data_IF_910641653053
#
_entry.id   IF_910641653053
#
_cell.length_a   1.000
_cell.length_b   1.000
_cell.length_c   1.000
_cell.angle_alpha   90.00
_cell.angle_beta   90.00
_cell.angle_gamma   90.00
#
_symmetry.space_group_name_H-M   'P 1'
#
loop_
_entity.id
_entity.type
_entity.pdbx_description
1 polymer ?
#
# COMPACT_ATOMS: atom_id res chain seq x y z
N UNK A 1 16.67 28.73 -55.29
CA UNK A 1 17.39 27.76 -56.50
C UNK A 1 16.79 26.55 -55.64
N UNK A 2 15.61 25.72 -56.19
CA UNK A 2 14.97 25.33 -56.76
C UNK A 2 15.87 23.86 -57.35
N UNK A 3 15.25 22.94 -56.76
CA UNK A 3 14.43 21.74 -57.91
C UNK A 3 14.00 20.97 -56.89
N UNK A 4 12.79 20.42 -56.59
CA UNK A 4 11.31 19.63 -56.82
C UNK A 4 12.27 18.46 -57.70
N UNK A 5 11.78 17.36 -57.49
CA UNK A 5 10.98 15.79 -58.78
C UNK A 5 11.17 14.86 -57.58
N UNK A 6 10.56 13.75 -57.50
CA UNK A 6 9.03 13.11 -58.45
C UNK A 6 8.08 12.27 -57.48
N UNK A 7 7.09 12.12 -57.80
CA UNK A 7 6.41 10.96 -57.47
C UNK A 7 6.62 9.49 -58.02
N UNK A 8 6.52 8.50 -57.67
CA UNK A 8 6.38 7.33 -58.01
C UNK A 8 4.90 6.73 -57.40
N UNK A 9 3.80 6.91 -57.87
CA UNK A 9 2.33 5.93 -57.42
C UNK A 9 2.23 4.82 -57.73
N UNK A 10 2.28 3.67 -57.49
CA UNK A 10 1.91 2.33 -57.98
C UNK A 10 0.50 1.75 -57.37
N UNK A 11 -0.29 2.19 -58.33
CA UNK A 11 -1.44 1.12 -57.95
C UNK A 11 -0.90 -0.38 -57.81
N UNK A 12 -1.90 -1.32 -56.73
CA UNK A 12 -2.16 -2.25 -56.86
C UNK A 12 -3.42 -2.62 -56.62
N UNK A 13 -4.08 -2.35 -57.38
CA UNK A 13 -6.20 -3.18 -57.70
C UNK A 13 -5.60 -4.55 -57.72
N UNK A 14 -6.77 -5.11 -56.78
CA UNK A 14 -6.84 -6.69 -57.23
C UNK A 14 -6.98 -7.59 -56.17
N UNK A 15 -7.83 -8.51 -55.66
CA UNK A 15 -7.85 -10.27 -55.27
C UNK A 15 -7.14 -9.87 -54.21
N UNK A 16 -8.06 -9.32 -52.98
CA UNK A 16 -8.30 -9.78 -51.82
C UNK A 16 -9.31 -9.99 -51.38
N UNK A 17 -10.39 -10.15 -51.85
CA UNK A 17 -12.05 -10.24 -51.00
C UNK A 17 -12.96 -11.68 -51.25
N UNK A 18 -12.23 -12.26 -50.51
CA UNK A 18 -12.88 -13.47 -49.74
C UNK A 18 -12.48 -14.06 -48.47
N UNK A 19 -11.02 -13.90 -48.22
CA UNK A 19 -10.18 -14.84 -47.29
C UNK A 19 -10.53 -13.73 -46.29
N UNK A 20 -10.87 -12.78 -45.97
CA UNK A 20 -10.56 -11.82 -45.34
C UNK A 20 -12.36 -11.86 -44.31
N UNK A 21 -13.75 -12.29 -44.60
CA UNK A 21 -14.62 -12.60 -44.30
C UNK A 21 -14.76 -14.13 -42.97
N UNK A 22 -13.82 -15.16 -43.89
CA UNK A 22 -13.65 -16.30 -42.73
C UNK A 22 -12.87 -16.45 -41.60
N UNK A 23 -11.78 -15.45 -41.54
CA UNK A 23 -11.11 -15.47 -40.71
C UNK A 23 -11.90 -14.35 -39.44
N UNK A 24 -13.48 -13.89 -39.92
CA UNK A 24 -14.02 -13.12 -38.64
C UNK A 24 -15.07 -13.44 -38.08
N UNK A 25 -15.43 -14.70 -38.99
CA UNK A 25 -16.67 -15.67 -38.15
C UNK A 25 -15.68 -17.17 -37.17
N UNK A 26 -14.51 -17.01 -37.15
CA UNK A 26 -13.55 -17.51 -36.38
C UNK A 26 -13.33 -17.42 -34.82
N UNK A 27 -13.27 -15.74 -34.67
CA UNK A 27 -12.73 -15.32 -33.33
C UNK A 27 -14.14 -14.37 -32.65
N UNK A 28 -15.40 -14.87 -33.37
CA UNK A 28 -16.10 -14.65 -32.28
C UNK A 28 -16.84 -15.96 -31.71
N UNK A 29 -16.38 -16.77 -31.68
CA UNK A 29 -16.37 -18.06 -31.11
C UNK A 29 -15.14 -18.83 -30.44
N UNK A 30 -14.77 -18.28 -29.85
CA UNK A 30 -13.80 -18.24 -29.27
C UNK A 30 -14.73 -19.03 -28.19
N UNK A 31 -15.20 -20.05 -27.33
CA UNK A 31 -15.79 -20.07 -26.14
C UNK A 31 -14.93 -19.12 -25.27
N UNK A 32 -15.41 -17.77 -24.55
CA UNK A 32 -15.26 -18.02 -23.00
C UNK A 32 -15.42 -19.01 -22.32
N UNK A 33 -14.29 -19.65 -22.62
CA UNK A 33 -14.24 -20.81 -21.62
C UNK A 33 -14.09 -20.39 -20.21
N UNK A 34 -15.43 -20.28 -19.71
CA UNK A 34 -15.58 -19.13 -18.29
C UNK A 34 -14.98 -20.29 -17.38
N UNK A 35 -13.41 -20.53 -17.36
CA UNK A 35 -13.21 -21.25 -16.45
C UNK A 35 -13.86 -21.48 -15.06
N UNK A 36 -14.76 -22.71 -15.49
CA UNK A 36 -15.82 -22.76 -14.07
C UNK A 36 -14.94 -22.76 -12.83
N UNK A 37 -14.94 -21.53 -11.86
CA UNK A 37 -14.32 -21.64 -10.67
C UNK A 37 -14.85 -22.83 -9.73
N UNK A 38 -13.64 -23.59 -9.22
CA UNK A 38 -13.61 -24.09 -8.18
C UNK A 38 -14.16 -23.79 -6.67
N UNK A 39 -14.87 -24.36 -6.19
CA UNK A 39 -15.88 -23.72 -4.70
C UNK A 39 -15.16 -25.31 -4.07
N UNK A 40 -15.18 -24.85 -2.61
CA UNK A 40 -15.39 -26.53 -1.83
C UNK A 40 -16.72 -26.79 -1.68
N UNK A 41 -16.46 -28.14 -1.47
CA UNK A 41 -18.19 -28.75 -1.16
C UNK A 41 -18.91 -28.25 0.24
N UNK A 42 -20.09 -27.35 0.36
CA UNK A 42 -21.25 -27.34 1.39
C UNK A 42 -21.60 -28.55 2.04
N UNK A 43 -21.25 -28.84 3.67
CA UNK A 43 -22.10 -29.89 4.24
C UNK A 43 -23.16 -28.83 4.88
N UNK A 44 -24.33 -28.67 4.56
CA UNK A 44 -25.69 -28.43 4.92
C UNK A 44 -26.36 -29.03 6.28
N UNK A 45 -25.08 -30.38 6.10
CA UNK A 45 -25.18 -31.45 7.90
C UNK A 45 -24.18 -30.59 8.54
N UNK A 46 -23.52 -30.06 8.37
CA UNK A 46 -22.17 -29.14 9.61
C UNK A 46 -22.96 -27.91 9.78
N UNK A 47 -23.70 -27.33 9.04
CA UNK A 47 -24.42 -26.41 9.54
C UNK A 47 -25.71 -26.54 10.53
N UNK A 48 -25.72 -27.46 10.84
CA UNK A 48 -26.54 -28.17 12.49
C UNK A 48 -26.14 -27.06 13.61
N UNK A 49 -25.17 -27.21 13.73
CA UNK A 49 -24.32 -26.30 15.11
C UNK A 49 -24.51 -25.00 14.70
N UNK A 50 -25.07 -24.17 13.71
CA UNK A 50 -25.32 -23.19 13.78
C UNK A 50 -24.33 -21.86 14.40
N UNK A 51 -24.23 -21.20 14.39
CA UNK A 51 -23.06 -19.52 14.39
C UNK A 51 -23.32 -19.38 15.75
N UNK A 52 -24.48 -19.25 16.69
CA UNK A 52 -24.69 -19.11 18.00
C UNK A 52 -24.14 -20.11 18.43
N UNK A 53 -24.35 -21.36 18.40
CA UNK A 53 -23.41 -22.34 19.23
C UNK A 53 -22.21 -22.27 18.85
N UNK A 54 -21.89 -22.48 17.65
CA UNK A 54 -20.30 -22.46 17.12
C UNK A 54 -19.57 -21.31 17.59
N UNK A 55 -19.93 -19.62 18.08
CA UNK A 55 -19.44 -19.01 18.54
C UNK A 55 -19.21 -19.24 20.17
N UNK A 56 -20.24 -19.98 20.81
CA UNK A 56 -20.51 -19.89 22.54
C UNK A 56 -19.24 -20.95 22.34
N UNK A 57 -19.09 -22.23 21.71
CA UNK A 57 -18.34 -23.30 21.83
C UNK A 57 -16.87 -22.72 21.86
N UNK A 58 -16.83 -21.86 20.71
CA UNK A 58 -15.40 -21.53 20.45
C UNK A 58 -14.76 -20.64 21.65
N UNK A 59 -15.58 -19.91 22.14
CA UNK A 59 -15.25 -18.98 23.63
C UNK A 59 -15.19 -19.77 24.88
N UNK A 60 -16.01 -20.84 25.08
CA UNK A 60 -16.05 -21.85 26.24
C UNK A 60 -16.04 -22.95 26.28
N UNK A 61 -15.04 -23.94 25.44
CA UNK A 61 -15.63 -25.28 25.26
C UNK A 61 -16.04 -25.66 26.52
N UNK A 62 -16.54 -27.16 25.94
CA UNK A 62 -16.97 -27.99 26.92
C UNK A 62 -15.92 -29.39 26.86
N UNK A 63 -15.75 -30.22 27.65
CA UNK A 63 -14.91 -31.25 27.67
C UNK A 63 -15.95 -32.42 26.76
N UNK A 64 -16.86 -32.45 26.34
CA UNK A 64 -18.12 -33.22 25.36
C UNK A 64 -17.44 -32.91 24.17
N UNK A 65 -16.69 -34.51 23.73
CA UNK A 65 -15.87 -35.02 22.31
C UNK A 65 -17.11 -34.41 21.62
N UNK A 66 -18.66 -34.88 21.48
CA UNK A 66 -19.71 -35.15 20.58
C UNK A 66 -19.25 -33.59 20.02
N UNK A 67 -19.81 -32.05 21.09
CA UNK A 67 -19.89 -31.28 20.71
C UNK A 67 -18.75 -30.44 20.13
N UNK A 68 -17.40 -30.97 20.52
CA UNK A 68 -15.70 -30.50 20.04
C UNK A 68 -15.71 -31.12 18.25
N UNK A 69 -15.88 -32.30 17.58
CA UNK A 69 -16.43 -33.19 16.92
C UNK A 69 -17.42 -32.10 15.54
N UNK A 70 -18.64 -31.76 16.56
CA UNK A 70 -19.62 -31.10 15.89
C UNK A 70 -18.77 -29.78 15.23
N UNK A 71 -18.12 -29.07 16.34
CA UNK A 71 -17.62 -27.83 16.07
C UNK A 71 -16.33 -27.52 14.56
N UNK A 72 -15.88 -29.00 15.06
CA UNK A 72 -14.51 -29.28 14.17
C UNK A 72 -15.00 -29.50 12.32
N UNK A 73 -16.45 -30.16 12.51
CA UNK A 73 -16.91 -30.51 11.28
C UNK A 73 -17.83 -29.07 10.99
N UNK A 74 -18.42 -27.84 11.66
CA UNK A 74 -18.83 -26.81 11.13
C UNK A 74 -17.80 -25.94 10.86
N UNK A 75 -16.47 -26.07 11.37
CA UNK A 75 -15.62 -24.99 10.54
C UNK A 75 -14.97 -25.78 9.24
N UNK A 76 -14.47 -26.61 9.07
CA UNK A 76 -13.85 -27.62 7.97
C UNK A 76 -14.86 -27.87 6.67
N UNK A 77 -16.14 -27.99 7.21
CA UNK A 77 -16.88 -28.45 5.80
C UNK A 77 -17.96 -27.71 5.49
N UNK A 78 -18.20 -26.97 6.55
CA UNK A 78 -19.63 -24.99 6.42
C UNK A 78 -18.70 -24.57 6.36
N UNK A 79 -18.12 -23.78 7.25
CA UNK A 79 -17.59 -22.64 7.30
C UNK A 79 -16.78 -21.90 6.43
N UNK A 80 -15.63 -22.82 6.28
CA UNK A 80 -14.48 -22.67 5.42
C UNK A 80 -14.77 -22.55 4.03
N UNK A 81 -15.44 -23.89 3.11
CA UNK A 81 -15.99 -24.06 2.06
C UNK A 81 -17.31 -22.89 2.04
N UNK A 82 -17.66 -21.99 2.83
CA UNK A 82 -18.75 -20.73 2.52
C UNK A 82 -18.05 -19.52 1.68
N UNK A 83 -16.39 -19.56 2.23
CA UNK A 83 -15.72 -18.63 1.82
C UNK A 83 -14.81 -18.72 0.64
N UNK A 84 -15.76 -20.05 -0.11
CA UNK A 84 -15.08 -20.41 -1.53
C UNK A 84 -16.09 -20.05 -2.61
N UNK A 85 -17.34 -19.75 -1.97
CA UNK A 85 -18.35 -19.41 -2.87
C UNK A 85 -17.92 -18.19 -4.17
N UNK A 86 -18.40 -18.31 -5.12
CA UNK A 86 -18.16 -17.49 -5.97
C UNK A 86 -19.35 -16.91 -6.79
N UNK A 87 -20.65 -16.82 -6.87
CA UNK A 87 -21.98 -16.24 -7.18
C UNK A 87 -21.44 -14.43 -6.07
N UNK A 88 -22.10 -13.84 -7.28
CA UNK A 88 -22.25 -12.02 -7.07
C UNK A 88 -22.31 -11.78 -5.14
N UNK A 89 -23.21 -12.36 -4.88
CA UNK A 89 -23.84 -12.16 -3.38
C UNK A 89 -22.85 -12.96 -2.48
N UNK A 90 -22.08 -13.93 -2.38
CA UNK A 90 -21.25 -14.45 -1.78
C UNK A 90 -19.36 -13.57 -2.02
N UNK A 91 -19.21 -13.27 -3.13
CA UNK A 91 -18.43 -12.17 -3.32
C UNK A 91 -18.33 -10.85 -2.89
N UNK A 92 -19.00 -10.11 -2.68
CA UNK A 92 -19.79 -8.94 -1.81
C UNK A 92 -19.54 -9.43 -0.29
N UNK A 93 -19.45 -10.56 0.34
CA UNK A 93 -19.55 -10.98 1.57
C UNK A 93 -18.02 -11.45 2.12
N UNK A 94 -16.96 -11.76 1.03
CA UNK A 94 -15.57 -12.30 2.01
C UNK A 94 -14.91 -11.55 2.83
N UNK A 95 -14.94 -10.68 2.74
CA UNK A 95 -14.14 -9.61 3.56
C UNK A 95 -14.92 -9.73 5.06
N UNK A 96 -16.74 -9.77 5.12
CA UNK A 96 -17.11 -9.89 6.08
C UNK A 96 -16.58 -11.44 7.22
N UNK A 97 -17.19 -12.26 6.05
CA UNK A 97 -16.79 -13.38 6.50
C UNK A 97 -15.98 -13.99 6.99
N UNK A 98 -14.36 -13.30 6.51
CA UNK A 98 -12.80 -13.36 6.91
C UNK A 98 -12.88 -13.02 7.91
N UNK A 99 -13.57 -11.54 8.41
CA UNK A 99 -13.37 -10.62 9.27
C UNK A 99 -14.45 -11.48 11.06
N UNK A 100 -15.20 -12.18 10.21
CA UNK A 100 -16.14 -12.38 11.80
C UNK A 100 -15.41 -13.75 11.76
N UNK A 101 -14.73 -14.73 10.69
CA UNK A 101 -14.14 -15.87 11.16
C UNK A 101 -12.97 -15.69 12.22
N UNK A 102 -12.12 -14.76 12.05
CA UNK A 102 -10.71 -14.57 12.83
C UNK A 102 -11.49 -13.22 14.01
N UNK A 103 -12.03 -12.96 14.18
CA UNK A 103 -12.77 -11.97 15.36
C UNK A 103 -13.47 -13.20 16.48
N UNK A 104 -14.32 -14.04 15.75
CA UNK A 104 -15.14 -15.42 16.72
C UNK A 104 -14.31 -16.87 16.93
N UNK A 105 -13.47 -17.42 16.15
CA UNK A 105 -12.91 -18.14 16.41
C UNK A 105 -11.40 -18.51 16.46
N UNK A 106 -10.80 -17.42 16.02
CA UNK A 106 -9.23 -17.00 16.86
C UNK A 106 -8.86 -16.11 18.15
N UNK A 107 -9.42 -14.74 17.37
CA UNK A 107 -8.77 -13.78 18.56
C UNK A 107 -10.23 -14.24 19.76
N UNK A 108 -11.20 -14.13 19.34
CA UNK A 108 -12.00 -13.75 20.64
C UNK A 108 -12.58 -15.69 21.15
N UNK A 109 -11.86 -16.84 20.93
CA UNK A 109 -11.95 -17.71 21.23
C UNK A 109 -10.94 -18.57 22.37
N UNK A 110 -11.41 -19.09 23.17
CA UNK A 110 -10.39 -20.11 24.11
C UNK A 110 -9.02 -20.49 23.36
N UNK A 111 -7.58 -20.24 23.89
CA UNK A 111 -6.29 -20.23 23.22
C UNK A 111 -6.61 -21.59 22.69
N UNK A 112 -6.84 -22.93 23.31
CA UNK A 112 -6.70 -24.14 23.02
C UNK A 112 -7.70 -24.62 21.68
N UNK A 113 -8.61 -24.02 21.49
CA UNK A 113 -9.81 -24.01 20.14
C UNK A 113 -9.25 -23.28 19.28
N UNK A 114 -8.45 -22.10 19.52
CA UNK A 114 -7.88 -21.53 18.47
C UNK A 114 -7.11 -21.87 17.63
N UNK A 115 -6.12 -22.86 18.56
CA UNK A 115 -4.98 -23.37 18.18
C UNK A 115 -5.40 -24.82 17.60
N UNK A 116 -6.39 -25.21 17.68
CA UNK A 116 -7.12 -26.50 16.89
C UNK A 116 -8.08 -26.00 16.15
N UNK A 117 -8.67 -24.50 15.64
CA UNK A 117 -8.95 -24.19 14.37
C UNK A 117 -7.66 -24.00 13.34
N UNK A 118 -6.96 -22.74 14.27
CA UNK A 118 -5.52 -22.59 12.83
C UNK A 118 -4.95 -24.31 12.31
N UNK A 119 -4.95 -25.08 13.24
CA UNK A 119 -4.49 -26.39 12.79
C UNK A 119 -5.43 -27.17 11.45
N UNK A 120 -6.54 -26.70 11.43
CA UNK A 120 -7.48 -26.98 10.59
C UNK A 120 -7.48 -26.19 9.38
N UNK A 121 -7.62 -24.70 9.36
CA UNK A 121 -8.09 -24.08 8.79
C UNK A 121 -6.61 -23.85 7.74
N UNK A 122 -5.16 -23.63 7.93
CA UNK A 122 -4.01 -23.46 6.99
C UNK A 122 -4.17 -24.30 6.28
N UNK A 123 -4.21 -25.49 5.90
CA UNK A 123 -4.09 -26.77 5.02
C UNK A 123 -5.18 -26.34 3.97
N UNK A 124 -6.49 -25.83 4.49
CA UNK A 124 -8.06 -25.86 3.99
C UNK A 124 -7.75 -24.74 2.92
N UNK A 125 -7.20 -23.26 3.43
CA UNK A 125 -6.70 -21.87 2.82
C UNK A 125 -5.55 -21.74 1.81
N UNK A 126 -4.57 -23.26 1.93
CA UNK A 126 -3.43 -23.34 1.24
C UNK A 126 -3.83 -24.06 -0.20
N UNK A 127 -4.78 -25.08 0.46
CA UNK A 127 -5.71 -25.42 -1.13
C UNK A 127 -6.66 -24.64 -1.47
N UNK A 128 -7.31 -23.84 -1.17
CA UNK A 128 -8.10 -22.96 -1.93
C UNK A 128 -7.63 -21.49 -2.66
N UNK A 129 -5.60 -20.91 -2.19
CA UNK A 129 -4.68 -20.46 -2.83
C UNK A 129 -4.33 -21.04 -4.11
N UNK A 130 -3.96 -22.62 -3.59
CA UNK A 130 -3.26 -23.01 -5.16
C UNK A 130 -4.84 -24.10 -6.18
N UNK A 131 -5.42 -24.09 -5.47
CA UNK A 131 -7.12 -24.19 -6.79
C UNK A 131 -7.45 -23.41 -7.81
N UNK A 132 -8.27 -23.75 -8.48
CA UNK A 132 -9.23 -22.95 -9.68
C UNK A 132 -10.10 -22.09 -9.25
N UNK A 133 -9.46 -21.38 -7.92
CA UNK A 133 -10.70 -20.87 -7.27
C UNK A 133 -10.67 -19.43 -7.71
N UNK A 134 -12.22 -18.73 -7.92
CA UNK A 134 -12.22 -17.20 -7.82
C UNK A 134 -10.69 -16.07 -7.28
N UNK A 135 -10.44 -15.75 -8.16
CA UNK A 135 -9.20 -14.73 -7.57
C UNK A 135 -9.52 -14.58 -6.35
N UNK A 136 -10.56 -13.42 -6.21
CA UNK A 136 -10.94 -12.59 -5.09
C UNK A 136 -10.87 -13.72 -3.62
N UNK A 137 -11.54 -14.96 -4.10
CA UNK A 137 -11.53 -16.15 -3.17
C UNK A 137 -10.21 -16.55 -2.88
N UNK A 138 -9.46 -16.60 -3.42
CA UNK A 138 -7.90 -16.86 -3.35
C UNK A 138 -7.08 -15.70 -2.60
N UNK A 139 -7.52 -14.96 -3.20
CA UNK A 139 -6.64 -13.39 -2.10
C UNK A 139 -7.19 -13.56 -0.63
N UNK A 140 -9.11 -13.58 -0.69
CA UNK A 140 -9.05 -13.86 0.63
C UNK A 140 -8.52 -14.72 1.90
N UNK A 141 -8.18 -15.95 0.86
CA UNK A 141 -7.27 -16.92 1.74
C UNK A 141 -5.86 -17.08 2.12
N UNK A 142 -5.50 -16.14 1.01
CA UNK A 142 -4.18 -15.50 1.52
C UNK A 142 -4.28 -14.70 2.62
N UNK A 143 -4.95 -13.67 2.47
CA UNK A 143 -4.66 -12.68 3.86
C UNK A 143 -5.57 -13.44 5.02
N UNK A 144 -6.32 -14.73 4.89
CA UNK A 144 -6.51 -15.41 5.90
C UNK A 144 -5.44 -16.07 6.63
N UNK A 145 -4.39 -16.74 5.73
CA UNK A 145 -2.94 -17.38 6.13
C UNK A 145 -2.37 -16.40 7.06
N UNK A 146 -1.83 -15.01 6.26
CA UNK A 146 -1.49 -14.25 6.96
C UNK A 146 -2.19 -13.33 8.41
N UNK A 147 -3.58 -13.91 8.93
CA UNK A 147 -3.81 -13.73 10.11
C UNK A 147 -3.77 -15.08 11.36
N UNK A 148 -3.12 -16.32 10.83
CA UNK A 148 -3.18 -17.04 11.81
C UNK A 148 -1.65 -17.21 12.60
N UNK A 149 -1.92 -17.63 14.12
CA UNK A 149 -1.02 -17.61 15.41
C UNK A 149 -1.02 -18.53 15.56
N UNK A 150 -0.02 -18.99 16.02
CA UNK A 150 0.78 -20.07 17.17
C UNK A 150 0.16 -19.80 18.65
N UNK A 151 0.22 -19.07 18.96
CA UNK A 151 -0.14 -18.41 20.11
C UNK A 151 -0.76 -17.01 20.19
N UNK A 152 -2.44 -17.34 20.32
CA UNK A 152 -3.46 -16.32 20.35
C UNK A 152 -3.27 -15.69 22.72
N UNK A 153 -4.02 -14.15 22.00
CA UNK A 153 -3.86 -13.75 23.67
C UNK A 153 -5.05 -14.19 24.19
N UNK A 154 -4.70 -14.56 25.16
CA UNK A 154 -5.89 -14.88 26.11
C UNK A 154 -6.95 -14.08 26.54
N UNK A 155 -8.18 -14.57 26.89
CA UNK A 155 -8.88 -13.71 27.11
C UNK A 155 -9.04 -12.36 28.11
N UNK A 156 -8.24 -11.08 28.18
CA UNK A 156 -7.78 -10.26 29.06
C UNK A 156 -6.40 -10.35 29.83
N UNK A 157 -5.69 -11.00 29.14
CA UNK A 157 -3.80 -11.42 28.94
C UNK A 157 -3.31 -10.28 28.48
N UNK A 158 -2.58 -9.78 28.43
CA UNK A 158 -1.67 -8.89 28.04
C UNK A 158 -0.59 -9.55 27.09
N UNK A 159 -0.41 -10.86 26.98
CA UNK A 159 -0.05 -11.86 25.91
C UNK A 159 0.21 -10.92 24.08
N UNK A 160 1.32 -10.67 24.06
CA UNK A 160 0.96 -10.36 22.14
C UNK A 160 0.90 -11.70 21.76
N UNK A 161 -0.10 -11.77 20.44
CA UNK A 161 -0.44 -13.14 19.80
C UNK A 161 0.94 -13.40 19.09
N UNK A 162 1.58 -14.45 18.66
CA UNK A 162 2.57 -14.96 18.35
C UNK A 162 2.15 -15.51 16.86
N UNK A 163 2.63 -15.16 15.28
CA UNK A 163 2.50 -15.74 14.36
C UNK A 163 2.99 -16.77 14.13
N UNK A 164 1.94 -17.67 13.25
CA UNK A 164 2.07 -19.16 13.27
C UNK A 164 3.38 -19.00 12.09
N UNK A 165 4.56 -19.95 12.63
CA UNK A 165 5.61 -20.21 11.70
C UNK A 165 5.73 -20.85 10.24
N UNK A 166 4.52 -21.71 10.18
CA UNK A 166 3.91 -22.59 9.10
C UNK A 166 3.77 -21.55 8.09
N UNK A 167 2.64 -20.54 8.54
CA UNK A 167 1.84 -19.20 7.77
C UNK A 167 2.98 -18.47 7.24
N UNK A 168 3.95 -17.83 7.95
CA UNK A 168 5.52 -16.98 8.02
C UNK A 168 6.01 -17.79 6.86
N UNK A 169 6.15 -19.44 6.44
CA UNK A 169 7.31 -19.66 5.51
C UNK A 169 6.06 -19.74 4.21
N UNK A 170 5.21 -19.79 4.53
CA UNK A 170 4.07 -19.89 3.05
C UNK A 170 4.29 -18.51 2.37
N UNK A 171 4.05 -17.28 3.55
CA UNK A 171 3.91 -16.29 3.33
C UNK A 171 5.54 -15.61 2.50
N UNK A 172 6.76 -15.89 2.83
CA UNK A 172 7.96 -15.32 2.45
C UNK A 172 8.33 -16.04 1.10
N UNK A 173 7.84 -17.47 1.07
CA UNK A 173 7.75 -18.08 -0.29
C UNK A 173 7.17 -17.38 -1.36
N UNK A 174 5.78 -17.77 -0.76
CA UNK A 174 4.99 -16.60 -2.24
C UNK A 174 5.33 -14.74 -2.57
N UNK A 175 6.01 -14.19 -1.66
CA UNK A 175 6.48 -13.37 -1.94
C UNK A 175 7.67 -13.71 -2.64
N UNK A 176 8.51 -14.08 -1.78
CA UNK A 176 10.03 -14.04 -3.10
C UNK A 176 10.19 -14.73 -4.58
N UNK A 177 9.13 -15.80 -4.29
CA UNK A 177 9.06 -16.32 -5.96
C UNK A 177 8.06 -15.73 -6.47
N UNK A 178 6.91 -15.11 -5.89
CA UNK A 178 6.14 -14.06 -6.71
C UNK A 178 6.41 -12.96 -7.61
N UNK A 179 7.90 -11.91 -6.80
CA UNK A 179 8.17 -11.00 -7.37
C UNK A 179 8.84 -10.99 -8.66
N UNK A 180 9.20 -12.49 -8.38
CA UNK A 180 10.64 -12.80 -9.75
C UNK A 180 9.58 -13.83 -10.93
N UNK A 181 8.41 -14.13 -10.54
CA UNK A 181 7.78 -14.98 -11.43
C UNK A 181 6.69 -13.92 -12.16
N UNK A 182 6.85 -13.97 -13.50
CA UNK A 182 5.02 -13.20 -13.76
C UNK A 182 3.83 -14.11 -14.10
N UNK A 183 4.11 -15.22 -13.72
CA UNK A 183 3.04 -16.29 -13.49
C UNK A 183 2.25 -16.28 -12.29
N UNK A 184 2.97 -15.57 -11.52
CA UNK A 184 2.36 -15.30 -9.83
C UNK A 184 1.33 -14.72 -10.04
N UNK A 185 -0.18 -14.39 -10.01
CA UNK A 185 -1.18 -13.68 -10.13
C UNK A 185 -0.56 -12.33 -8.87
N UNK A 186 -0.34 -10.94 -9.08
CA UNK A 186 -0.27 -9.93 -8.10
C UNK A 186 -1.39 -9.54 -7.35
N UNK A 187 -2.49 -10.11 -7.24
CA UNK A 187 -3.03 -9.88 -5.70
C UNK A 187 -2.78 -10.81 -4.65
N UNK A 188 -2.25 -12.04 -4.98
CA UNK A 188 -1.50 -13.57 -3.94
C UNK A 188 -0.02 -12.94 -3.61
N UNK A 189 0.51 -12.01 -4.28
CA UNK A 189 1.77 -11.57 -3.68
C UNK A 189 1.33 -10.59 -3.03
N UNK A 190 0.24 -9.32 -3.41
CA UNK A 190 0.45 -8.41 -2.23
C UNK A 190 -1.19 -8.72 -0.73
N UNK A 191 -1.66 -9.90 -1.12
CA UNK A 191 -2.03 -10.68 -0.03
C UNK A 191 -0.68 -11.26 0.93
N UNK A 192 0.28 -12.16 0.63
CA UNK A 192 1.32 -12.66 1.22
C UNK A 192 1.93 -11.22 1.99
N UNK A 193 1.90 -10.13 1.15
CA UNK A 193 3.04 -9.41 1.49
C UNK A 193 2.39 -8.52 2.89
N UNK A 194 0.75 -8.15 2.78
CA UNK A 194 0.13 -7.47 4.17
C UNK A 194 0.54 -8.47 5.40
N UNK A 195 -0.12 -10.16 5.01
CA UNK A 195 0.68 -11.25 6.23
C UNK A 195 1.80 -10.79 6.54
N UNK A 196 2.82 -10.83 5.88
CA UNK A 196 4.03 -10.80 6.42
C UNK A 196 4.14 -9.10 6.78
N UNK A 197 4.06 -8.24 6.46
CA UNK A 197 3.99 -6.93 7.14
C UNK A 197 3.42 -7.42 8.94
N UNK A 198 2.43 -7.69 9.04
CA UNK A 198 1.71 -8.64 10.13
C UNK A 198 2.67 -9.22 11.13
N UNK A 199 3.21 -9.86 10.73
CA UNK A 199 4.32 -11.21 11.10
C UNK A 199 5.69 -10.78 11.96
N UNK A 200 6.18 -9.24 10.84
CA UNK A 200 7.32 -8.54 11.30
C UNK A 200 6.69 -7.75 12.38
N UNK A 201 5.42 -7.59 12.50
CA UNK A 201 5.42 -6.52 13.80
C UNK A 201 5.32 -7.30 15.17
N UNK A 202 5.50 -8.67 15.14
CA UNK A 202 5.89 -10.16 16.31
C UNK A 202 6.83 -10.71 15.81
N UNK A 203 8.23 -9.89 15.56
CA UNK A 203 9.20 -10.37 14.86
C UNK A 203 9.98 -11.63 16.05
N UNK A 204 9.90 -10.65 16.99
CA UNK A 204 10.63 -11.56 18.40
C UNK A 204 9.70 -12.99 18.93
N UNK A 205 8.49 -13.11 18.09
CA UNK A 205 7.69 -13.93 18.31
C UNK A 205 7.68 -15.13 17.30
N UNK A 206 8.76 -14.64 16.46
CA UNK A 206 8.99 -15.74 15.04
C UNK A 206 10.21 -16.78 15.42
N UNK A 207 10.02 -18.31 15.14
CA UNK A 207 11.58 -18.51 15.16
C UNK A 207 12.76 -17.72 14.06
N UNK A 208 13.88 -18.21 14.76
CA UNK A 208 14.95 -17.53 14.15
C UNK A 208 15.37 -17.23 12.31
N UNK A 209 14.87 -18.63 11.78
CA UNK A 209 14.78 -18.64 10.44
C UNK A 209 13.89 -18.34 9.49
N UNK A 210 12.21 -18.20 10.56
CA UNK A 210 11.96 -17.13 10.03
C UNK A 210 12.00 -16.04 9.67
N UNK A 211 12.44 -15.15 10.90
CA UNK A 211 12.76 -14.06 11.08
C UNK A 211 13.77 -13.51 9.97
N UNK A 212 14.54 -14.46 9.68
CA UNK A 212 15.93 -14.38 8.60
C UNK A 212 15.21 -14.46 7.15
N UNK A 213 13.99 -15.26 6.91
CA UNK A 213 13.23 -15.40 5.81
C UNK A 213 12.60 -14.27 5.64
N UNK A 214 11.79 -13.79 6.75
CA UNK A 214 11.03 -12.33 6.34
C UNK A 214 11.66 -11.13 6.25
N UNK A 215 12.46 -10.78 6.64
CA UNK A 215 13.90 -9.99 6.22
C UNK A 215 14.36 -9.83 4.97
N UNK A 216 14.40 -10.95 4.44
CA UNK A 216 15.07 -11.08 3.14
C UNK A 216 13.72 -10.92 2.13
N UNK A 217 13.11 -11.30 2.54
CA UNK A 217 11.72 -11.49 1.40
C UNK A 217 11.28 -9.73 1.43
N UNK A 218 11.05 -9.44 2.77
CA UNK A 218 10.64 -7.95 2.39
C UNK A 218 11.98 -6.72 2.03
N UNK A 219 12.86 -7.41 2.21
CA UNK A 219 14.10 -6.54 2.00
C UNK A 219 14.30 -6.46 -0.54
N UNK A 220 13.82 -7.81 -0.90
CA UNK A 220 13.49 -8.27 -1.71
C UNK A 220 12.33 -7.49 -2.52
N UNK A 221 11.56 -7.33 -1.86
CA UNK A 221 10.28 -6.29 -2.40
C UNK A 221 10.98 -5.10 -3.00
N UNK A 222 11.31 -4.29 -1.92
CA UNK A 222 11.84 -2.58 -1.24
C UNK A 222 12.95 -2.90 -2.28
N UNK A 223 13.69 -3.06 -2.68
CA UNK A 223 15.30 -2.95 -3.84
C UNK A 223 14.90 -3.60 -4.71
N UNK A 224 13.72 -4.36 -5.31
CA UNK A 224 13.12 -4.52 -6.65
C UNK A 224 12.70 -2.90 -7.57
N UNK A 225 13.14 -2.87 -8.15
CA UNK A 225 13.31 -2.23 -9.46
C UNK A 225 11.78 -1.81 -10.07
N UNK A 226 11.89 -3.42 -10.89
CA UNK A 226 10.92 -3.62 -12.06
C UNK A 226 9.82 -4.44 -11.00
N UNK A 227 8.72 -4.01 -10.95
CA UNK A 227 7.60 -5.37 -10.45
C UNK A 227 7.36 -6.27 -11.95
N UNK A 228 6.78 -7.73 -11.52
CA UNK A 228 6.12 -8.24 -12.92
C UNK A 228 5.03 -7.31 -13.48
N UNK A 229 4.96 -7.66 -14.92
CA UNK A 229 4.13 -6.61 -15.55
C UNK A 229 2.83 -6.39 -15.16
N UNK A 230 2.04 -7.67 -14.59
CA UNK A 230 0.64 -7.81 -13.81
C UNK A 230 0.11 -6.78 -12.92
N UNK A 231 1.06 -6.19 -12.03
CA UNK A 231 1.30 -5.11 -11.12
C UNK A 231 1.74 -3.59 -11.50
N UNK A 232 0.72 -3.16 -11.39
CA UNK A 232 0.17 -1.73 -11.79
C UNK A 232 1.46 -0.97 -11.09
N UNK A 233 1.99 0.28 -11.95
CA UNK A 233 3.05 0.90 -11.02
C UNK A 233 3.09 1.38 -9.39
N UNK A 234 1.30 1.49 -9.17
CA UNK A 234 1.34 2.38 -7.86
C UNK A 234 0.85 1.41 -7.01
N UNK A 235 0.52 0.26 -7.32
CA UNK A 235 0.24 -0.96 -6.54
C UNK A 235 2.01 -1.32 -6.26
N UNK A 236 2.85 -1.32 -7.14
CA UNK A 236 4.47 -1.71 -6.75
C UNK A 236 4.91 -0.79 -5.61
N UNK A 237 4.71 0.28 -6.09
CA UNK A 237 4.83 1.54 -4.83
C UNK A 237 4.50 1.46 -3.56
N UNK A 238 3.03 1.05 -3.29
CA UNK A 238 1.92 0.84 -2.40
C UNK A 238 2.75 -0.74 -1.87
N UNK A 239 3.05 -1.64 -2.30
CA UNK A 239 4.16 -2.42 -2.05
C UNK A 239 5.32 -2.49 -1.29
N UNK A 240 6.24 -1.20 -1.87
CA UNK A 240 7.31 -1.07 -1.43
C UNK A 240 6.99 -0.27 -0.06
N UNK A 241 6.28 0.68 0.00
CA UNK A 241 5.51 1.17 1.28
C UNK A 241 5.31 -0.18 2.86
N UNK A 242 4.66 -1.08 2.18
CA UNK A 242 4.44 -1.69 3.14
C UNK A 242 5.85 -3.25 3.35
N UNK A 243 6.27 -2.79 2.42
CA UNK A 243 7.63 -3.55 2.72
C UNK A 243 9.03 -2.56 3.65
N UNK A 244 8.68 -1.55 3.61
CA UNK A 244 9.28 -0.72 4.47
C UNK A 244 8.73 -0.65 5.80
N UNK A 245 7.55 -0.82 6.14
CA UNK A 245 7.03 -0.78 7.43
C UNK A 245 7.33 -2.30 7.82
N UNK A 246 6.92 -3.33 7.17
CA UNK A 246 7.40 -4.61 7.65
C UNK A 246 8.88 -4.90 8.25
N UNK A 247 9.57 -3.70 7.42
CA UNK A 247 11.07 -3.80 7.80
C UNK A 247 11.40 -3.29 9.49
N UNK A 248 10.64 -2.15 9.28
CA UNK A 248 10.62 -1.16 10.69
C UNK A 248 9.93 -1.57 11.81
N UNK A 249 9.04 -2.59 12.04
CA UNK A 249 8.79 -3.80 12.97
C UNK A 249 9.83 -4.16 13.58
N UNK A 250 10.79 -4.33 12.87
CA UNK A 250 11.85 -5.20 13.38
C UNK A 250 12.97 -4.29 14.64
N UNK A 251 12.51 -2.88 13.85
CA UNK A 251 13.79 -1.73 14.71
C UNK A 251 15.11 -2.45 14.79
N UNK A 252 15.84 -2.88 13.60
CA UNK A 252 17.12 -3.27 13.81
C UNK A 252 17.41 -2.72 12.28
N UNK A 253 18.99 -2.04 11.91
CA UNK A 253 19.71 -1.63 10.74
C UNK A 253 19.39 -3.14 9.82
N UNK A 254 20.07 -4.40 10.00
CA UNK A 254 20.23 -5.33 9.67
C UNK A 254 21.71 -5.61 9.42
N UNK A 255 21.85 -7.20 8.87
CA UNK A 255 23.33 -6.92 8.91
C UNK A 255 24.17 -5.85 7.91
N UNK A 256 25.65 -5.53 8.40
CA UNK A 256 26.04 -4.08 7.68
C UNK A 256 25.30 -2.83 6.97
N UNK A 257 24.27 -2.71 8.05
CA UNK A 257 22.99 -1.43 7.86
C UNK A 257 22.14 -1.74 6.55
N UNK A 258 22.51 -3.00 5.87
CA UNK A 258 21.39 -3.61 4.50
C UNK A 258 20.39 -2.76 4.39
N UNK A 259 19.32 -2.80 5.66
CA UNK A 259 18.18 -2.47 5.98
C UNK A 259 17.88 -0.81 5.77
N UNK A 260 19.03 -0.29 6.64
CA UNK A 260 19.39 1.29 5.91
C UNK A 260 19.52 1.82 4.80
N UNK A 261 20.43 0.40 4.45
CA UNK A 261 20.42 0.81 2.91
C UNK A 261 19.80 1.27 1.87
N UNK A 262 18.69 -0.05 1.98
CA UNK A 262 17.53 -0.24 0.79
C UNK A 262 16.75 1.02 0.92
N UNK A 263 16.15 1.17 2.21
CA UNK A 263 15.68 2.33 2.79
C UNK A 263 16.24 3.86 2.27
N UNK A 264 17.32 4.36 2.25
CA UNK A 264 17.91 5.17 1.67
C UNK A 264 17.94 5.08 0.21
N UNK A 265 18.25 4.02 -0.30
CA UNK A 265 17.93 3.51 -2.00
C UNK A 265 16.48 4.04 -1.97
N UNK A 266 15.43 3.68 -1.70
CA UNK A 266 14.07 3.94 -2.10
C UNK A 266 13.80 5.21 -1.99
N UNK A 267 14.35 5.85 -0.64
CA UNK A 267 13.87 7.40 -0.82
C UNK A 267 14.44 8.32 -1.42
N UNK A 268 15.47 7.97 -1.69
CA UNK A 268 16.68 8.38 -2.57
C UNK A 268 16.48 8.34 -4.43
N UNK A 269 15.14 7.51 -5.13
CA UNK A 269 14.86 7.02 -5.74
C UNK A 269 13.44 7.71 -6.80
N UNK A 270 14.19 8.55 -7.63
CA UNK A 270 13.76 9.72 -7.79
C UNK A 270 12.24 9.48 -8.95
N UNK A 271 12.70 7.82 -9.76
CA UNK A 271 11.59 7.50 -9.91
C UNK A 271 10.40 6.89 -9.27
N UNK A 272 10.45 6.97 -8.25
CA UNK A 272 9.16 6.56 -7.37
C UNK A 272 8.91 7.96 -7.04
N UNK A 273 7.21 7.75 -6.33
CA UNK A 273 6.43 8.86 -6.25
C UNK A 273 6.73 9.42 -5.04
N UNK A 274 6.96 10.81 -5.04
CA UNK A 274 7.45 11.64 -3.97
C UNK A 274 6.24 10.62 -2.52
N UNK A 275 5.27 10.99 -2.87
CA UNK A 275 4.38 10.52 -1.48
C UNK A 275 4.77 9.16 -1.03
N UNK A 276 5.36 8.19 -2.03
CA UNK A 276 5.94 6.59 -1.34
C UNK A 276 7.19 6.86 -0.47
N UNK A 277 7.97 7.44 -1.18
CA UNK A 277 9.41 7.96 -0.86
C UNK A 277 9.37 8.47 0.77
N UNK A 278 8.17 9.59 1.34
CA UNK A 278 7.97 10.44 2.43
C UNK A 278 7.42 8.79 3.61
N UNK A 279 6.44 8.38 2.82
CA UNK A 279 5.74 7.16 3.47
C UNK A 279 7.09 6.05 4.56
N UNK A 280 8.27 6.12 3.27
CA UNK A 280 9.08 4.98 3.43
C UNK A 280 10.35 5.97 4.31
N UNK A 281 10.48 7.03 4.16
CA UNK A 281 11.28 7.94 5.24
C UNK A 281 10.70 8.34 6.60
N UNK A 282 9.12 8.61 6.61
CA UNK A 282 8.44 8.10 7.94
C UNK A 282 8.79 7.17 8.95
N UNK A 283 9.20 5.60 8.53
CA UNK A 283 9.33 4.45 8.97
C UNK A 283 10.88 4.59 9.14
N UNK A 284 11.57 5.49 9.57
CA UNK A 284 12.82 5.26 9.80
C UNK A 284 12.98 5.90 11.16
N UNK A 285 11.56 6.59 11.57
CA UNK A 285 11.42 6.71 13.08
C UNK A 285 11.69 5.53 14.06
N UNK A 286 11.05 4.19 13.25
CA UNK A 286 11.19 2.80 14.22
C UNK A 286 12.88 2.14 14.54
N UNK A 287 13.60 2.90 14.10
CA UNK A 287 14.73 3.00 14.22
C UNK A 287 16.11 3.78 14.82
N UNK A 288 15.32 4.74 15.60
CA UNK A 288 15.65 5.83 16.44
C UNK A 288 16.52 5.22 17.33
N UNK A 289 16.39 4.11 17.81
CA UNK A 289 16.82 3.25 18.49
C UNK A 289 18.58 2.59 18.30
N UNK A 290 19.09 1.88 16.95
CA UNK A 290 19.62 1.25 16.45
C UNK A 290 20.47 2.54 15.97
N UNK A 291 19.66 3.46 14.81
CA UNK A 291 21.06 4.34 14.88
C UNK A 291 21.78 5.29 15.64
N UNK A 292 21.35 4.96 16.99
CA UNK A 292 22.46 6.10 18.02
C UNK A 292 23.56 5.37 18.49
N UNK A 293 23.50 3.62 18.25
CA UNK A 293 24.82 2.75 18.07
C UNK A 293 25.52 2.81 17.02
N UNK A 294 24.80 3.21 15.62
CA UNK A 294 24.87 2.47 14.56
C UNK A 294 26.63 3.14 14.25
N UNK A 295 27.23 2.30 13.51
CA UNK A 295 28.68 1.99 12.48
C UNK A 295 28.71 1.90 11.63
N UNK A 296 29.39 2.56 10.49
CA UNK A 296 29.92 2.15 8.96
C UNK A 296 28.45 3.60 8.30
N UNK A 297 27.49 3.75 8.38
CA UNK A 297 26.59 4.36 7.86
C UNK A 297 27.83 5.40 6.97
N UNK A 298 27.37 5.83 5.49
CA UNK A 298 27.13 6.95 4.77
C UNK A 298 26.52 8.28 5.10
N UNK A 299 27.43 8.95 6.55
CA UNK A 299 26.52 10.17 6.96
C UNK A 299 26.22 11.28 5.71
N UNK A 300 27.51 11.35 4.90
CA UNK A 300 27.12 12.22 3.77
C UNK A 300 26.16 12.02 2.16
N UNK A 301 25.82 10.36 2.52
CA UNK A 301 24.72 10.00 1.27
C UNK A 301 23.66 10.54 2.27
N UNK A 302 23.42 9.80 3.48
CA UNK A 302 22.57 9.99 4.00
C UNK A 302 21.43 11.02 4.55
N UNK A 303 22.69 12.18 4.76
CA UNK A 303 22.31 14.11 5.28
C UNK A 303 21.85 14.07 3.51
N UNK A 304 22.23 14.09 2.76
CA UNK A 304 22.09 14.32 1.24
C UNK A 304 20.62 13.80 0.66
N UNK A 305 20.55 12.96 0.85
CA UNK A 305 19.25 11.90 0.33
C UNK A 305 17.95 13.00 1.30
N UNK A 306 18.21 12.71 2.30
CA UNK A 306 16.88 13.66 3.32
C UNK A 306 16.75 14.77 2.99
N UNK A 307 17.86 15.64 2.92
CA UNK A 307 17.86 16.88 1.67
C UNK A 307 17.44 16.65 0.46
N UNK A 308 17.65 16.34 -0.18
CA UNK A 308 17.05 16.25 -1.56
C UNK A 308 15.54 15.84 -1.28
N UNK A 309 15.25 14.51 -0.38
CA UNK A 309 13.52 14.70 0.00
C UNK A 309 13.19 15.70 0.39
N UNK A 310 13.59 16.57 1.14
CA UNK A 310 13.19 18.05 1.52
C UNK A 310 12.87 19.04 0.35
N UNK A 311 13.88 19.02 -0.20
CA UNK A 311 13.64 19.82 -1.57
C UNK A 311 12.61 19.68 -2.67
N UNK A 312 12.16 18.23 -2.79
CA UNK A 312 11.77 18.10 -3.48
C UNK A 312 10.14 18.34 -3.26
N UNK A 313 9.84 17.85 -1.98
CA UNK A 313 8.65 18.05 -1.18
C UNK A 313 8.72 19.33 -1.18
N UNK A 314 9.46 20.34 -1.13
CA UNK A 314 9.44 21.60 -0.49
C UNK A 314 8.64 22.22 -1.90
N UNK A 315 9.74 22.15 -3.20
CA UNK A 315 9.40 22.54 -4.96
C UNK A 315 7.54 22.14 -4.97
N UNK A 316 7.75 20.88 -4.82
CA UNK A 316 6.35 20.27 -5.39
C UNK A 316 5.53 21.48 -4.51
N UNK A 317 5.15 21.34 -3.11
CA UNK A 317 3.97 22.16 -2.38
C UNK A 317 4.25 23.62 -2.45
N UNK A 318 5.60 24.06 -2.91
CA UNK A 318 5.63 25.73 -3.55
C UNK A 318 5.18 25.74 -4.75
N UNK A 319 4.88 24.80 -6.11
CA UNK A 319 4.50 25.16 -7.05
C UNK A 319 2.73 24.81 -7.22
N UNK A 320 2.41 24.33 -6.18
CA UNK A 320 1.03 24.26 -5.97
C UNK A 320 0.50 25.41 -4.89
N UNK A 321 0.70 25.53 -3.90
CA UNK A 321 1.15 27.14 -3.29
C UNK A 321 0.59 27.83 -4.60
N UNK A 322 1.56 28.01 -5.59
CA UNK A 322 1.36 29.10 -6.21
C UNK A 322 0.29 29.21 -7.29
N UNK A 323 -0.12 27.97 -7.83
CA UNK A 323 -1.08 27.41 -8.60
C UNK A 323 -2.74 27.70 -7.28
N UNK A 324 -2.43 27.56 -6.63
CA UNK A 324 -3.94 28.03 -5.56
C UNK A 324 -3.58 29.53 -5.29
N UNK A 325 -3.01 30.23 -5.37
CA UNK A 325 -3.05 31.39 -5.53
C UNK A 325 -3.61 32.07 -6.60
N UNK A 326 -3.08 31.83 -7.17
CA UNK A 326 -3.17 32.37 -8.88
C UNK A 326 -4.98 31.60 -8.88
N UNK A 327 -5.32 30.86 -8.42
CA UNK A 327 -6.66 30.06 -8.77
C UNK A 327 -7.70 31.32 -8.11
N UNK A 328 -7.45 31.75 -6.71
CA UNK A 328 -7.80 32.35 -5.91
C UNK A 328 -8.11 33.75 -6.09
N UNK A 329 -6.49 34.23 -6.26
CA UNK A 329 -6.91 35.97 -6.84
C UNK A 329 -6.93 36.24 -7.76
N UNK A 330 -6.40 35.28 -9.03
CA UNK A 330 -6.96 35.73 -10.86
C UNK A 330 -8.02 36.86 -10.87
N UNK A 331 -7.64 37.32 -11.96
CA UNK A 331 -8.82 38.27 -12.51
C UNK A 331 -9.94 37.60 -12.89
N UNK A 332 -9.96 36.13 -12.69
CA UNK A 332 -11.32 35.16 -13.08
C UNK A 332 -12.16 34.46 -11.35
N UNK A 333 -10.98 34.56 -10.42
CA UNK A 333 -11.41 34.05 -8.98
C UNK A 333 -12.48 34.92 -8.01
N UNK A 334 -12.45 36.39 -8.47
CA UNK A 334 -13.66 37.07 -7.63
C UNK A 334 -15.03 36.13 -7.69
N UNK A 335 -14.87 36.03 -6.66
CA UNK A 335 -16.64 35.87 -6.16
C UNK A 335 -17.50 37.20 -6.39
N UNK A 336 -18.28 36.82 -6.70
CA UNK A 336 -19.36 37.39 -7.32
C UNK A 336 -19.67 37.89 -8.65
N UNK A 337 -19.73 37.22 -9.36
CA UNK A 337 -20.61 37.33 -10.66
C UNK A 337 -20.88 36.18 -11.12
N UNK A 338 -22.56 35.65 -10.91
CA UNK A 338 -23.68 35.23 -11.69
C UNK A 338 -24.12 36.41 -12.43
N UNK A 339 -23.33 36.65 -13.74
CA UNK A 339 -23.93 37.23 -14.76
C UNK A 339 -24.02 35.88 -15.79
N UNK A 340 -25.39 35.66 -15.69
CA UNK A 340 -25.80 34.88 -17.25
C UNK A 340 -25.58 35.75 -18.03
N UNK A 341 -24.73 35.22 -18.96
CA UNK A 341 -23.78 35.86 -20.79
C UNK A 341 -23.64 34.67 -21.23
N UNK A 342 -24.48 33.68 -21.71
CA UNK A 342 -24.34 32.68 -22.38
C UNK A 342 -24.06 33.37 -24.36
N UNK A 343 -23.08 33.11 -23.97
CA UNK A 343 -22.14 33.53 -25.62
C UNK A 343 -21.92 31.92 -25.98
N UNK A 344 -22.95 31.94 -26.85
CA UNK A 344 -23.00 30.40 -28.02
C UNK A 344 -21.76 29.85 -28.56
N UNK A 345 -21.21 29.01 -28.03
CA UNK A 345 -20.50 28.34 -28.85
C UNK A 345 -19.91 26.44 -28.99
N UNK A 346 -21.13 26.39 -30.31
CA UNK A 346 -21.34 24.78 -29.86
C UNK A 346 -19.91 23.82 -30.16
N UNK A 347 -20.33 23.18 -29.83
CA UNK A 347 -19.88 21.56 -30.25
C UNK A 347 -18.36 20.84 -29.27
N UNK A 348 -19.09 19.45 -28.94
CA UNK A 348 -18.62 18.58 -28.38
C UNK A 348 -18.12 18.05 -27.33
N UNK A 349 -19.18 17.60 -26.43
CA UNK A 349 -19.39 16.47 -25.79
C UNK A 349 -18.32 15.65 -25.48
N UNK A 350 -17.44 15.82 -23.82
CA UNK A 350 -17.20 15.16 -23.11
C UNK A 350 -17.81 15.34 -21.67
N UNK A 351 -18.64 14.55 -21.37
CA UNK A 351 -18.96 14.45 -20.10
C UNK A 351 -17.74 14.39 -19.03
N UNK A 352 -17.67 14.63 -18.02
CA UNK A 352 -18.75 15.22 -16.98
C UNK A 352 -18.28 14.91 -15.60
N UNK A 353 -17.67 16.37 -14.83
CA UNK A 353 -17.49 16.01 -13.21
C UNK A 353 -15.81 15.82 -13.09
N UNK A 354 -15.27 17.36 -13.12
CA UNK A 354 -14.11 17.50 -12.56
C UNK A 354 -14.20 18.65 -12.09
N UNK A 355 -14.93 18.78 -10.78
CA UNK A 355 -14.93 19.90 -9.66
C UNK A 355 -14.53 18.97 -8.88
N UNK A 356 -13.63 19.20 -8.42
CA UNK A 356 -13.42 20.85 -7.66
C UNK A 356 -11.83 20.16 -7.04
N UNK A 357 -10.90 21.01 -6.49
CA UNK A 357 -10.72 21.61 -5.49
C UNK A 357 -10.94 23.03 -5.39
N UNK A 358 -11.51 23.79 -5.01
CA UNK A 358 -11.27 25.85 -4.29
C UNK A 358 -10.20 25.42 -2.82
N UNK A 359 -10.06 24.55 -3.06
CA UNK A 359 -9.64 24.19 -1.42
C UNK A 359 -8.13 23.60 -1.73
N UNK A 360 -7.04 24.36 -0.98
CA UNK A 360 -5.70 23.80 -0.32
C UNK A 360 -5.07 22.61 0.49
N UNK A 361 -4.88 21.78 -0.44
CA UNK A 361 -4.57 20.09 0.38
C UNK A 361 -4.00 20.42 1.54
N UNK A 362 -4.42 20.82 2.61
CA UNK A 362 -3.50 20.97 4.08
C UNK A 362 -3.24 19.55 4.67
N UNK A 363 -4.01 18.66 4.61
CA UNK A 363 -3.56 17.52 5.35
C UNK A 363 -2.79 16.51 3.94
N UNK A 364 -2.04 17.12 2.72
CA UNK A 364 -1.24 16.52 2.27
C UNK A 364 0.10 17.27 2.38
N UNK A 365 -0.26 18.41 2.66
CA UNK A 365 1.27 18.82 3.50
C UNK A 365 1.96 18.67 4.75
N UNK A 366 0.60 18.55 5.31
CA UNK A 366 0.81 18.13 7.07
C UNK A 366 1.76 16.28 6.99
N UNK A 367 1.06 15.51 5.98
CA UNK A 367 1.19 14.20 6.12
C UNK A 367 3.20 14.23 5.58
N UNK A 368 3.09 14.83 4.31
CA UNK A 368 4.34 15.10 4.41
C UNK A 368 5.75 15.26 4.59
N UNK A 369 5.22 16.75 5.36
CA UNK A 369 6.16 17.24 6.21
C UNK A 369 6.40 16.85 7.48
N UNK A 370 5.33 16.24 7.93
CA UNK A 370 5.85 15.44 9.03
C UNK A 370 6.64 13.88 9.12
N UNK A 371 6.00 13.39 7.80
CA UNK A 371 6.94 12.15 7.43
C UNK A 371 8.51 12.73 7.15
N UNK A 372 9.08 13.44 6.55
CA UNK A 372 10.11 14.14 6.12
C UNK A 372 10.84 14.47 7.69
N UNK A 373 9.90 15.35 8.93
CA UNK A 373 11.11 15.31 9.75
C UNK A 373 11.34 14.34 10.47
N UNK A 374 10.31 13.05 10.88
CA UNK A 374 10.44 12.00 11.52
C UNK A 374 11.80 11.33 10.65
N UNK A 375 11.63 10.98 9.55
CA UNK A 375 12.63 10.44 9.12
C UNK A 375 13.97 11.29 9.01
N UNK A 376 14.05 12.57 9.25
CA UNK A 376 15.40 13.76 9.35
C UNK A 376 15.88 12.96 11.05
N UNK A 377 14.73 13.45 11.89
CA UNK A 377 14.89 13.12 13.35
C UNK A 377 15.68 11.48 13.57
N UNK A 378 15.44 11.19 13.21
CA UNK A 378 15.75 9.66 12.93
C UNK A 378 17.16 8.94 12.77
N UNK A 379 17.43 9.70 11.49
CA UNK A 379 18.92 9.38 10.83
C UNK A 379 19.60 10.70 11.37
N UNK A 380 19.14 11.35 11.82
CA UNK A 380 20.85 12.81 12.64
C UNK A 380 21.59 12.16 13.61
N UNK A 381 21.38 11.31 14.54
CA UNK A 381 22.50 10.57 15.36
C UNK A 381 23.47 9.68 14.58
N UNK A 382 23.08 9.49 13.37
CA UNK A 382 24.59 9.09 12.60
C UNK A 382 25.07 9.96 11.55
N UNK A 383 24.42 11.02 11.52
CA UNK A 383 25.34 12.32 11.37
C UNK A 383 26.47 12.89 12.11
N UNK A 384 27.76 13.13 12.59
CA UNK A 384 28.48 13.81 13.26
C UNK A 384 29.15 14.99 12.32
N UNK A 385 29.19 15.37 11.39
CA UNK A 385 29.58 16.29 10.50
C UNK A 385 28.97 17.44 11.20
N UNK A 386 29.04 18.25 11.72
CA UNK A 386 28.67 19.24 12.55
C UNK A 386 27.75 20.35 11.46
N UNK A 387 28.51 20.54 10.26
CA UNK A 387 27.81 21.12 9.10
C UNK A 387 26.37 20.73 8.44
N UNK A 388 26.47 19.60 8.36
CA UNK A 388 25.57 18.22 7.82
C UNK A 388 24.12 18.26 9.20
N UNK A 389 24.39 17.72 10.18
CA UNK A 389 23.60 18.17 11.09
C UNK A 389 22.69 19.74 11.01
N UNK A 390 23.84 20.59 11.17
CA UNK A 390 22.94 22.29 11.42
C UNK A 390 22.23 22.26 9.57
N UNK A 391 23.02 21.62 8.94
CA UNK A 391 21.32 21.92 7.69
C UNK A 391 20.30 21.19 7.63
N UNK A 392 20.38 19.69 8.43
CA UNK A 392 19.08 18.68 8.84
C UNK A 392 18.35 19.53 9.77
N UNK A 393 18.52 20.40 10.78
CA UNK A 393 17.88 20.83 11.69
C UNK A 393 17.32 22.25 11.05
N UNK A 394 18.01 22.91 10.18
CA UNK A 394 17.57 23.92 9.67
C UNK A 394 16.24 24.20 8.68
N UNK A 395 16.44 22.98 7.88
CA UNK A 395 15.75 22.12 7.21
C UNK A 395 14.00 21.49 8.31
N UNK A 396 14.09 20.91 9.61
CA UNK A 396 13.39 20.92 10.53
C UNK A 396 12.68 22.31 10.87
N UNK A 397 13.61 23.38 11.33
CA UNK A 397 12.97 24.55 11.32
C UNK A 397 12.09 25.33 10.83
N UNK A 398 12.66 24.99 9.60
CA UNK A 398 11.87 25.71 8.35
C UNK A 398 10.47 25.15 8.38
N UNK A 399 10.27 23.92 8.30
CA UNK A 399 9.03 22.89 7.84
C UNK A 399 8.17 22.91 9.33
N UNK A 400 8.44 23.54 10.31
CA UNK A 400 7.69 23.31 11.68
C UNK A 400 6.85 24.21 11.94
N UNK A 401 6.81 25.23 11.39
CA UNK A 401 5.02 26.18 11.57
C UNK A 401 4.55 25.75 10.08
N UNK A 402 4.80 25.11 9.37
CA UNK A 402 3.91 25.04 8.39
C UNK A 402 3.04 23.88 8.79
N UNK A 403 3.92 22.61 9.32
CA UNK A 403 3.25 21.56 10.32
C UNK A 403 2.53 21.80 11.24
N UNK A 404 2.31 23.09 11.75
CA UNK A 404 1.68 23.21 13.20
C UNK A 404 0.07 24.24 12.03
N UNK A 405 0.37 24.94 11.54
CA UNK A 405 -0.51 25.19 10.83
C UNK A 405 -1.66 24.63 9.72
N UNK A 406 -0.98 23.69 9.20
CA UNK A 406 -1.46 22.42 8.21
C UNK A 406 -2.26 21.67 8.92
N UNK A 407 -2.03 21.14 10.33
CA UNK A 407 -2.95 20.68 11.24
C UNK A 407 -3.56 21.51 12.17
N UNK A 408 -3.80 22.93 12.14
CA UNK A 408 -4.74 24.11 12.43
C UNK A 408 -6.34 23.71 11.41
N UNK A 409 -7.16 23.89 11.78
CA UNK A 409 -8.60 23.26 11.14
C UNK A 409 -9.35 24.75 10.40
N UNK A 410 -8.71 26.10 11.38
CA UNK A 410 -9.31 27.07 11.17
C UNK A 410 -8.39 28.08 10.21
N UNK A 411 -7.09 27.41 9.71
CA UNK A 411 -6.34 27.87 9.23
C UNK A 411 -6.67 28.39 7.46
N UNK A 412 -6.64 30.09 7.41
CA UNK A 412 -6.60 30.33 6.42
C UNK A 412 -5.63 30.05 4.92
N UNK A 413 -6.29 29.30 4.32
CA UNK A 413 -5.57 28.14 3.42
C UNK A 413 -4.69 29.22 2.58
N UNK A 414 -4.87 30.73 2.08
CA UNK A 414 -3.84 31.77 1.41
C UNK A 414 -2.58 31.77 2.66
N UNK A 415 -2.59 32.19 3.69
CA UNK A 415 -1.59 31.99 4.61
C UNK A 415 -1.34 30.86 4.85
N UNK A 416 -1.80 29.67 4.67
CA UNK A 416 -0.91 28.41 4.68
C UNK A 416 0.17 28.40 3.32
N UNK A 417 -0.23 29.02 2.45
CA UNK A 417 0.12 28.58 0.57
C UNK A 417 1.59 30.02 0.97
N UNK A 418 1.66 30.46 1.60
CA UNK A 418 2.11 31.53 2.03
C UNK A 418 3.76 31.83 2.49
N UNK A 419 3.03 30.67 3.45
CA UNK A 419 4.01 30.28 4.81
C UNK A 419 4.59 28.89 3.81
N UNK A 420 4.42 28.67 2.95
CA UNK A 420 5.22 27.28 2.26
C UNK A 420 6.02 27.49 1.19
N UNK A 421 5.23 28.74 0.45
CA UNK A 421 6.86 29.43 -0.27
C UNK A 421 7.61 30.20 0.51
N UNK A 422 7.59 30.99 1.45
CA UNK A 422 8.96 31.29 2.31
C UNK A 422 9.38 30.14 2.87
N UNK A 423 8.77 28.22 3.53
CA UNK A 423 9.36 27.41 3.90
C UNK A 423 9.95 26.98 2.77
N UNK A 424 9.79 26.69 1.25
CA UNK A 424 10.66 26.36 0.23
C UNK A 424 11.60 27.08 -0.02
N UNK A 425 11.91 28.29 -0.18
CA UNK A 425 12.90 29.52 -0.34
C UNK A 425 13.39 29.26 0.79
N UNK A 426 13.33 28.91 2.30
CA UNK A 426 14.32 28.69 3.35
C UNK A 426 14.85 27.73 3.21
N UNK A 427 14.46 25.96 2.76
CA UNK A 427 14.80 24.64 2.02
C UNK A 427 15.95 25.12 1.03
N UNK A 428 15.43 25.60 0.08
CA UNK A 428 16.52 25.97 -1.07
C UNK A 428 17.85 26.69 -0.65
N UNK A 429 17.72 27.55 0.06
CA UNK A 429 18.90 28.45 0.77
C UNK A 429 19.72 27.72 1.42
N UNK A 430 18.98 26.89 2.29
CA UNK A 430 19.88 25.73 2.66
C UNK A 430 20.71 24.70 2.29
N UNK A 431 19.69 24.13 1.06
CA UNK A 431 20.43 22.58 0.31
C UNK A 431 21.34 23.17 -1.07
N UNK A 432 21.44 24.29 -1.34
CA UNK A 432 22.08 24.97 -2.22
C UNK A 432 23.62 25.21 -2.18
N UNK A 433 23.84 24.93 -0.78
CA UNK A 433 25.12 24.98 -0.20
C UNK A 433 25.72 23.42 -0.61
N UNK A 434 24.71 22.53 -0.56
CA UNK A 434 25.51 21.05 -1.40
C UNK A 434 25.09 20.99 -2.55
N UNK A 435 24.60 21.69 -3.81
CA UNK A 435 24.59 21.66 -4.68
C UNK A 435 23.03 20.21 -5.37
N UNK A 436 22.31 20.54 -4.20
CA UNK A 436 20.99 19.30 -4.25
C UNK A 436 20.22 20.63 -4.57
N UNK A 437 19.74 20.37 -5.80
CA UNK A 437 18.62 20.83 -6.97
C UNK A 437 17.21 20.09 -7.11
N UNK A 438 16.02 20.58 -7.10
CA UNK A 438 14.53 19.90 -7.13
C UNK A 438 14.45 19.08 -8.13
N UNK A 439 14.23 17.66 -8.08
CA UNK A 439 14.03 16.91 -9.02
C UNK A 439 12.37 16.46 -9.05
N UNK A 440 11.71 16.96 -10.74
CA UNK A 440 10.70 16.95 -10.95
C UNK A 440 9.84 15.52 -10.69
N UNK A 441 9.18 15.16 -9.33
CA UNK A 441 8.71 14.06 -9.29
C UNK A 441 8.04 13.23 -10.31
N UNK A 442 7.90 12.12 -10.52
CA UNK A 442 6.58 11.42 -11.25
C UNK A 442 5.32 11.57 -10.88
N UNK A 443 4.34 12.37 -12.13
CA UNK A 443 3.10 13.24 -11.10
C UNK A 443 2.34 11.68 -10.65
N UNK A 444 1.60 12.35 -9.42
CA UNK A 444 0.86 11.84 -9.03
C UNK A 444 -0.92 10.98 -9.61
N UNK A 445 -0.56 9.91 -9.85
CA UNK A 445 -1.93 9.51 -10.48
C UNK A 445 -3.35 9.60 -9.76
N UNK A 446 -4.01 9.94 -10.55
CA UNK A 446 -5.68 10.19 -10.83
C UNK A 446 -6.14 9.20 -9.51
N UNK A 447 -5.99 8.37 -9.60
CA UNK A 447 -6.65 7.28 -8.35
C UNK A 447 -5.76 7.32 -6.94
N UNK A 448 -4.85 8.20 -7.12
CA UNK A 448 -3.50 8.14 -5.62
C UNK A 448 -4.08 9.53 -4.96
N UNK A 449 -4.60 10.68 -5.78
CA UNK A 449 -5.46 11.60 -5.68
C UNK A 449 -6.96 11.55 -4.92
N UNK A 450 -7.33 10.53 -5.89
CA UNK A 450 -8.91 10.22 -5.02
C UNK A 450 -8.10 9.92 -3.91
N UNK A 451 -7.50 8.48 -3.84
CA UNK A 451 -7.25 7.74 -2.15
C UNK A 451 -7.36 8.87 -1.32
N UNK A 452 -6.59 9.53 -1.69
CA UNK A 452 -5.95 10.65 -0.81
C UNK A 452 -7.34 11.65 -0.44
N UNK A 453 -8.03 11.88 -1.23
CA UNK A 453 -9.21 12.31 -1.31
C UNK A 453 -10.68 11.14 0.06
N UNK A 454 -10.36 9.77 -0.07
CA UNK A 454 -10.90 9.14 0.64
C UNK A 454 -10.11 8.99 1.99
N UNK A 455 -9.12 9.38 1.96
CA UNK A 455 -8.52 9.18 3.43
C UNK A 455 -8.94 10.61 4.27
N UNK A 456 -8.76 11.59 3.49
CA UNK A 456 -9.78 12.43 4.09
C UNK A 456 -10.99 12.62 4.46
N UNK A 457 -11.82 11.76 2.92
CA UNK A 457 -13.74 11.64 4.41
C UNK A 457 -13.68 10.89 5.14
N UNK A 458 -12.78 9.77 5.52
CA UNK A 458 -13.09 9.07 6.33
C UNK A 458 -11.94 9.28 7.44
N UNK A 459 -11.19 9.78 7.93
CA UNK A 459 -10.82 10.68 8.79
C UNK A 459 -11.47 12.07 9.49
N UNK A 460 -12.66 11.97 9.13
CA UNK A 460 -13.87 12.97 9.58
C UNK A 460 -14.41 12.17 10.91
N UNK A 461 -14.24 11.95 11.88
CA UNK A 461 -15.26 11.52 12.91
C UNK A 461 -16.69 12.61 13.33
N UNK A 462 -17.40 11.52 13.00
CA UNK A 462 -18.89 12.78 12.88
C UNK A 462 -18.88 14.00 13.27
N UNK A 463 -18.96 14.27 12.03
CA UNK A 463 -20.25 16.20 11.71
C UNK A 463 -21.83 15.42 12.21
#
# INVERSE_FOLDING_TARGET
MLFVRHLAARTLSGRLSVYSLALIAAVVAAPCARAQFQSLPIDESAKRLGMTRAKSYARSPTDDAERRREFGLFIKNYYLPLMTQYDAASLGELARLRSDYVRSFLRNADPTVAKGVTTVTLPVVKQVVEARCHPAVRYNAMLLIGELDAEYASRGGSSEPKPLPEANEYLTKYVSDGINDAGTPAPLIVGALIGLERHAAAYEGLPPANRTATANALLAVLEKDDMPHDIQPSVAQWMKVIAARGLAGFGALGDGNKVHLAMMKAIGDEDTRLNTRVRIAEQLEAYKAAYQSATGIDEQKTAQTMLQLATDITSDEQERAVEFEESVLGPGGGMGGMRGGYRGGFGGGFSGDAELPSEYQARRVLLRLSGLKKGIEAVKPTVKDARLVGMLDDVVKAINPVISQAADRDIVELTLADNIKQMAASVADTTAALGVEAVEAPPESDEEAAEEMMEEGAAQPGA
#
